data_IF_917573634135
#
_entry.id   IF_917573634135
#
_cell.length_a   1.000
_cell.length_b   1.000
_cell.length_c   1.000
_cell.angle_alpha   90.00
_cell.angle_beta   90.00
_cell.angle_gamma   90.00
#
_symmetry.space_group_name_H-M   'P 1'
#
loop_
_entity.id
_entity.type
_entity.pdbx_description
1 polymer ?
#
# COMPACT_ATOMS: atom_id res chain seq x y z
N UNK A 1 16.00 -7.22 -10.47
CA UNK A 1 16.29 -7.71 -11.26
C UNK A 1 15.52 -7.08 -13.06
N UNK A 2 16.43 -6.09 -13.32
CA UNK A 2 16.00 -5.06 -14.26
C UNK A 2 15.82 -6.56 -15.91
N UNK A 3 14.84 -6.49 -16.59
CA UNK A 3 14.63 -7.49 -18.10
C UNK A 3 15.17 -6.64 -19.01
N UNK A 4 16.31 -7.03 -19.10
CA UNK A 4 17.12 -6.77 -20.52
C UNK A 4 17.09 -6.76 -21.67
N UNK A 5 15.48 -7.36 -22.13
CA UNK A 5 15.49 -7.89 -23.20
C UNK A 5 13.93 -7.55 -23.66
N UNK A 6 13.77 -6.10 -24.18
CA UNK A 6 12.75 -5.51 -24.43
C UNK A 6 12.66 -4.19 -24.69
N UNK A 7 12.92 -3.99 -25.97
CA UNK A 7 12.67 -2.60 -26.50
C UNK A 7 11.33 -2.31 -26.63
N UNK A 8 10.84 -1.02 -25.35
CA UNK A 8 9.75 -0.04 -26.00
C UNK A 8 8.41 -0.83 -26.20
N UNK A 9 8.12 -1.68 -24.88
CA UNK A 9 6.46 -1.60 -25.25
C UNK A 9 5.90 -0.47 -24.34
N UNK A 10 4.86 -0.21 -24.63
CA UNK A 10 4.32 0.44 -24.27
C UNK A 10 3.69 -0.16 -23.00
N UNK A 11 3.80 0.22 -21.33
CA UNK A 11 3.44 0.10 -20.52
C UNK A 11 2.60 1.28 -20.04
N UNK A 12 1.46 1.33 -19.24
CA UNK A 12 0.32 1.58 -18.23
C UNK A 12 0.18 1.02 -17.49
N UNK A 13 0.37 2.08 -16.18
CA UNK A 13 -0.03 1.23 -14.78
C UNK A 13 -1.71 1.90 -14.33
N UNK A 14 -2.72 0.74 -14.07
CA UNK A 14 -4.12 0.77 -13.86
C UNK A 14 -4.19 0.85 -12.49
N UNK A 15 -4.52 1.31 -11.76
CA UNK A 15 -4.90 1.75 -10.30
C UNK A 15 -6.65 1.72 -9.90
N UNK A 16 -7.10 0.97 -9.63
CA UNK A 16 -8.94 0.79 -9.58
C UNK A 16 -9.16 0.41 -7.67
N UNK A 17 -10.01 1.02 -7.54
CA UNK A 17 -10.91 0.57 -5.71
C UNK A 17 -11.87 -0.10 -6.59
N UNK A 18 -12.52 -1.21 -6.27
CA UNK A 18 -13.61 -2.09 -6.36
C UNK A 18 -14.21 -2.85 -5.60
N UNK A 19 -15.48 -2.54 -5.17
CA UNK A 19 -16.55 -3.07 -4.08
C UNK A 19 -16.89 -4.62 -4.43
N UNK A 20 -16.20 -5.37 -3.47
CA UNK A 20 -16.25 -6.87 -3.96
C UNK A 20 -17.39 -7.21 -3.56
N UNK A 21 -18.37 -6.90 -3.05
CA UNK A 21 -19.66 -7.46 -2.66
C UNK A 21 -20.58 -6.97 -3.42
N UNK A 22 -20.60 -5.61 -4.31
CA UNK A 22 -21.51 -5.47 -4.90
C UNK A 22 -21.03 -5.29 -6.50
N UNK A 23 -19.75 -5.63 -6.86
CA UNK A 23 -18.86 -5.97 -8.25
C UNK A 23 -19.05 -4.15 -9.00
N UNK A 24 -18.97 -3.05 -8.03
CA UNK A 24 -18.82 -1.68 -8.97
C UNK A 24 -17.24 -1.45 -8.95
N UNK A 25 -16.94 -0.54 -9.60
CA UNK A 25 -15.67 -0.02 -9.62
C UNK A 25 -15.71 1.56 -8.66
N UNK A 26 -15.58 1.66 -8.07
CA UNK A 26 -15.60 3.21 -7.02
C UNK A 26 -14.77 4.29 -7.86
N UNK A 27 -13.13 3.21 -8.32
CA UNK A 27 -12.49 4.81 -8.87
C UNK A 27 -11.53 3.73 -9.80
N UNK A 28 -10.85 4.50 -10.51
CA UNK A 28 -10.43 3.91 -11.66
C UNK A 28 -9.29 5.24 -12.32
N UNK A 29 -7.97 4.89 -12.24
CA UNK A 29 -6.64 5.32 -12.40
C UNK A 29 -5.40 5.04 -13.29
N UNK A 30 -5.89 5.60 -14.50
CA UNK A 30 -4.45 5.04 -16.05
C UNK A 30 -3.15 6.18 -15.56
N UNK A 31 -2.22 5.49 -15.34
CA UNK A 31 -1.25 6.56 -15.12
C UNK A 31 0.48 5.64 -15.91
N UNK A 32 1.35 6.03 -15.99
CA UNK A 32 2.59 5.90 -16.43
C UNK A 32 3.10 4.81 -15.13
N UNK A 33 4.09 4.01 -15.91
CA UNK A 33 4.72 3.13 -15.38
C UNK A 33 5.86 3.39 -14.00
N UNK A 34 5.96 4.56 -14.35
CA UNK A 34 7.10 5.29 -13.43
C UNK A 34 6.56 6.34 -12.02
N UNK A 35 5.34 6.03 -11.71
CA UNK A 35 4.24 6.88 -10.46
C UNK A 35 4.28 5.54 -9.62
N UNK A 36 4.82 5.97 -8.86
CA UNK A 36 4.34 5.11 -7.46
C UNK A 36 2.74 4.92 -7.14
N UNK A 37 2.89 3.28 -6.93
CA UNK A 37 1.59 2.73 -7.26
C UNK A 37 0.91 3.06 -5.48
N UNK A 38 1.86 3.39 -4.72
CA UNK A 38 0.98 4.03 -3.08
C UNK A 38 0.60 5.16 -3.33
N UNK A 39 1.42 6.65 -4.32
CA UNK A 39 0.76 7.89 -4.41
C UNK A 39 -0.54 7.37 -4.78
N UNK A 40 -0.46 7.04 -6.14
CA UNK A 40 -1.76 6.74 -6.76
C UNK A 40 -3.04 5.84 -5.95
N UNK A 41 -3.18 4.84 -5.19
CA UNK A 41 -4.07 4.39 -3.99
C UNK A 41 -4.50 5.25 -3.33
N UNK A 42 -3.17 6.39 -2.60
CA UNK A 42 -3.92 7.42 -1.76
C UNK A 42 -4.47 8.25 -2.51
N UNK A 43 -4.56 8.40 -3.61
CA UNK A 43 -5.60 9.55 -4.52
C UNK A 43 -6.71 8.29 -4.86
N UNK A 44 -7.18 7.30 -5.17
CA UNK A 44 -8.26 6.38 -5.35
C UNK A 44 -9.19 6.47 -3.96
N UNK A 45 -8.37 5.99 -2.95
CA UNK A 45 -8.91 6.20 -1.61
C UNK A 45 -9.73 7.70 -1.15
N UNK A 46 -9.19 8.51 -1.28
CA UNK A 46 -9.78 10.01 -1.08
C UNK A 46 -10.76 10.71 -2.71
N UNK A 47 -10.56 9.66 -3.41
CA UNK A 47 -11.87 9.86 -4.34
C UNK A 47 -13.10 8.81 -4.31
N UNK A 48 -13.00 7.46 -3.80
CA UNK A 48 -13.90 6.60 -3.15
C UNK A 48 -14.21 6.90 -1.96
N UNK A 49 -13.76 7.52 -0.85
CA UNK A 49 -14.07 7.92 0.35
C UNK A 49 -15.53 9.06 -0.15
N UNK A 50 -15.17 9.87 -0.74
CA UNK A 50 -16.63 10.91 -1.47
C UNK A 50 -17.92 10.06 -1.78
N UNK A 51 -17.71 8.44 -2.52
CA UNK A 51 -18.54 7.75 -2.78
C UNK A 51 -19.26 6.82 -1.32
N UNK A 52 -18.34 6.33 -0.74
CA UNK A 52 -18.64 5.08 0.17
C UNK A 52 -19.41 5.86 1.16
N UNK A 53 -19.12 7.17 1.75
CA UNK A 53 -18.92 8.51 2.78
C UNK A 53 -18.67 7.86 4.54
N UNK A 54 -19.89 7.85 4.74
CA UNK A 54 -19.60 7.01 6.32
C UNK A 54 -20.17 5.11 6.44
N UNK A 55 -20.62 4.83 5.04
CA UNK A 55 -20.17 3.08 5.14
C UNK A 55 -19.11 2.55 5.35
N UNK A 56 -19.15 1.78 6.55
CA UNK A 56 -17.91 0.95 7.46
C UNK A 56 -17.54 0.54 6.07
N UNK A 57 -16.06 0.63 5.70
CA UNK A 57 -15.28 -0.15 4.31
C UNK A 57 -13.94 -0.63 5.59
N UNK A 58 -13.30 -1.80 4.81
CA UNK A 58 -12.00 -2.43 4.99
C UNK A 58 -11.12 -2.60 3.25
N UNK A 59 -10.17 -1.47 3.64
CA UNK A 59 -9.43 -1.56 2.18
C UNK A 59 -8.21 -2.51 1.69
N UNK A 60 -8.55 -3.12 0.88
CA UNK A 60 -7.78 -4.81 0.67
C UNK A 60 -6.88 -4.69 -0.04
N UNK A 61 -5.66 -4.46 0.13
CA UNK A 61 -4.22 -4.04 -1.17
C UNK A 61 -3.63 -5.49 -0.83
N UNK A 62 -3.24 -5.59 -2.51
CA UNK A 62 -2.29 -6.45 -2.60
C UNK A 62 -0.69 -6.13 -2.12
N UNK A 63 0.03 -7.27 -2.56
CA UNK A 63 1.61 -7.12 -2.25
C UNK A 63 1.89 -5.85 -2.93
N UNK A 64 3.17 -5.01 -2.08
CA UNK A 64 4.07 -4.16 -2.39
C UNK A 64 3.75 -2.98 -1.72
N UNK A 65 1.67 -2.98 -1.09
CA UNK A 65 1.77 -1.35 -0.38
C UNK A 65 2.11 -1.27 1.23
N UNK A 66 2.31 -2.16 1.78
CA UNK A 66 3.02 -1.91 3.52
C UNK A 66 4.01 -1.22 3.92
N UNK A 67 4.13 -0.10 3.08
CA UNK A 67 5.60 0.89 3.10
C UNK A 67 4.51 1.84 4.61
N UNK A 68 5.77 2.09 5.63
CA UNK A 68 5.38 3.02 6.77
C UNK A 68 4.98 4.22 6.51
N UNK A 69 5.15 5.10 5.40
CA UNK A 69 4.53 6.13 5.19
C UNK A 69 3.07 5.67 4.54
N UNK A 70 2.76 5.02 4.00
CA UNK A 70 1.33 4.17 3.29
C UNK A 70 0.76 3.45 4.38
N UNK A 71 1.25 3.53 5.78
CA UNK A 71 0.87 2.55 6.80
C UNK A 71 0.29 4.08 7.46
N UNK A 72 1.20 5.14 7.97
CA UNK A 72 0.90 6.39 8.37
C UNK A 72 0.27 7.38 7.91
N UNK A 73 -0.03 6.99 6.35
CA UNK A 73 -1.36 7.76 5.73
C UNK A 73 -2.74 7.36 6.66
N UNK A 74 -3.24 5.76 6.05
CA UNK A 74 -4.18 5.45 6.49
C UNK A 74 -4.57 5.36 8.12
N UNK A 75 -3.78 4.89 9.03
CA UNK A 75 -3.62 5.08 10.18
C UNK A 75 -4.62 7.01 10.30
N UNK A 76 -3.60 7.66 9.97
CA UNK A 76 -4.14 10.18 10.24
C UNK A 76 -5.31 9.96 9.34
N UNK A 77 -5.73 9.12 8.47
CA UNK A 77 -7.54 9.07 7.90
C UNK A 77 -8.50 8.16 8.57
N UNK A 78 -8.13 7.38 9.62
CA UNK A 78 -8.73 5.98 10.24
C UNK A 78 -9.98 5.59 9.29
N UNK A 79 -8.64 5.04 8.45
CA UNK A 79 -9.14 4.18 7.28
C UNK A 79 -8.37 2.57 7.71
N UNK A 80 -9.42 1.55 7.63
CA UNK A 80 -9.04 0.50 7.96
C UNK A 80 -8.76 -0.84 6.94
N UNK A 81 -7.65 -1.62 7.41
CA UNK A 81 -6.74 -1.73 5.75
C UNK A 81 -6.27 -3.73 6.61
N UNK A 82 -6.36 -4.23 5.12
CA UNK A 82 -5.83 -5.29 5.25
C UNK A 82 -4.93 -5.55 3.70
N UNK A 83 -3.43 -5.61 4.41
CA UNK A 83 -2.63 -5.97 2.91
C UNK A 83 -2.24 -7.59 2.89
N UNK A 84 -1.71 -7.73 2.62
CA UNK A 84 -1.60 -9.11 1.02
C UNK A 84 0.05 -9.28 1.65
N UNK A 85 0.64 -9.55 2.41
CA UNK A 85 2.45 -9.56 2.98
C UNK A 85 2.74 -11.00 1.89
N UNK A 86 4.19 -10.47 1.51
CA UNK A 86 4.84 -11.50 1.03
C UNK A 86 5.67 -12.22 2.12
N UNK A 87 5.50 -13.77 1.46
CA UNK A 87 6.59 -14.65 2.27
C UNK A 87 7.95 -14.51 3.01
N UNK A 88 8.34 -13.36 2.15
CA UNK A 88 9.43 -12.92 2.67
C UNK A 88 9.57 -12.05 3.83
N UNK A 89 8.51 -10.86 3.64
CA UNK A 89 7.90 -9.78 4.59
C UNK A 89 7.89 -10.21 5.99
N UNK A 90 8.83 -9.81 7.55
CA UNK A 90 8.27 -10.00 8.33
C UNK A 90 8.55 -11.30 8.97
N UNK A 91 9.54 -11.96 8.05
CA UNK A 91 9.61 -13.39 8.68
C UNK A 91 10.20 -13.66 9.90
N UNK A 92 11.12 -12.52 10.29
CA UNK A 92 11.44 -12.80 11.83
C UNK A 92 10.20 -13.23 13.13
N UNK A 93 9.77 -11.76 12.99
CA UNK A 93 8.51 -11.27 13.99
C UNK A 93 7.56 -12.38 13.54
N UNK A 94 7.09 -13.21 12.39
CA UNK A 94 6.53 -14.48 11.84
C UNK A 94 7.17 -15.68 12.85
N UNK A 95 8.12 -15.76 12.68
CA UNK A 95 8.73 -16.83 12.83
C UNK A 95 8.64 -17.53 15.04
N UNK A 96 8.43 -15.85 15.43
CA UNK A 96 8.57 -15.58 16.84
C UNK A 96 7.07 -15.66 17.10
N UNK A 97 6.21 -15.61 16.29
CA UNK A 97 4.32 -15.92 16.54
C UNK A 97 4.59 -17.44 17.58
N UNK A 98 3.64 -17.27 18.23
CA UNK A 98 3.21 -18.55 19.54
C UNK A 98 2.12 -19.10 18.51
N UNK A 99 1.09 -18.71 17.90
CA UNK A 99 0.11 -19.23 17.38
C UNK A 99 -0.12 -18.81 15.80
N UNK A 100 -0.50 -19.51 15.13
CA UNK A 100 -0.47 -19.26 13.48
C UNK A 100 -1.29 -17.88 12.98
N UNK A 101 -2.49 -17.35 14.16
CA UNK A 101 -3.16 -16.23 13.68
C UNK A 101 -3.47 -15.41 14.63
N UNK A 102 -2.08 -14.95 15.35
CA UNK A 102 -1.38 -15.04 16.15
C UNK A 102 -1.37 -12.94 16.43
N UNK A 103 -1.52 -11.99 17.16
CA UNK A 103 -1.05 -10.58 17.17
C UNK A 103 0.18 -10.94 17.17
N UNK A 104 0.72 -10.30 16.06
CA UNK A 104 2.34 -10.07 15.90
C UNK A 104 2.99 -8.33 16.33
N UNK A 105 3.75 -7.88 16.92
CA UNK A 105 4.30 -6.68 17.08
C UNK A 105 5.31 -6.56 16.38
N UNK A 106 5.04 -5.60 14.98
CA UNK A 106 5.88 -5.47 14.28
C UNK A 106 6.65 -4.23 14.67
N UNK A 107 7.92 -4.33 14.71
CA UNK A 107 8.89 -2.90 15.12
C UNK A 107 9.60 -2.46 13.87
N UNK A 108 9.15 -1.40 14.14
CA UNK A 108 9.68 -0.39 13.00
C UNK A 108 11.41 0.00 13.26
N UNK A 109 12.54 -0.81 12.91
CA UNK A 109 13.94 -0.31 13.31
C UNK A 109 13.70 1.03 12.32
N UNK A 110 14.82 2.23 13.41
CA UNK A 110 15.28 3.33 12.71
C UNK A 110 15.91 3.36 11.49
N UNK A 111 16.16 2.44 10.68
CA UNK A 111 17.19 2.36 9.74
C UNK A 111 16.39 3.55 8.53
N UNK A 112 14.63 3.75 8.45
CA UNK A 112 13.77 4.52 7.77
C UNK A 112 13.99 5.87 8.13
N UNK A 113 13.88 5.95 9.40
CA UNK A 113 13.78 7.13 10.08
C UNK A 113 14.90 8.01 9.61
N UNK A 114 16.45 7.42 9.72
CA UNK A 114 17.18 7.85 9.16
C UNK A 114 17.19 8.79 7.90
N UNK A 115 16.73 7.86 7.12
CA UNK A 115 16.62 8.48 5.74
C UNK A 115 15.65 9.45 5.56
N UNK A 116 14.68 9.47 6.02
CA UNK A 116 13.73 11.14 6.29
C UNK A 116 14.07 11.95 6.67
N UNK A 117 15.26 11.85 8.11
CA UNK A 117 15.74 13.23 8.63
C UNK A 117 16.98 13.34 7.39
N UNK A 118 17.32 12.70 6.89
CA UNK A 118 18.68 13.25 5.87
C UNK A 118 17.77 14.11 4.86
N UNK A 119 16.74 13.38 4.40
CA UNK A 119 16.34 14.53 3.34
C UNK A 119 15.58 15.98 3.42
N UNK A 120 15.04 15.59 4.87
CA UNK A 120 14.42 16.51 5.24
C UNK A 120 15.39 17.96 5.79
N UNK A 121 16.71 17.57 6.23
CA UNK A 121 18.00 18.15 6.56
C UNK A 121 18.09 19.08 5.20
N UNK A 122 18.04 18.52 4.05
CA UNK A 122 18.42 18.71 2.70
C UNK A 122 17.73 19.84 1.98
N UNK A 123 16.99 20.41 2.51
CA UNK A 123 15.90 21.44 2.56
C UNK A 123 15.97 22.72 3.07
#
# INVERSE_FOLDING_TARGET
MGNQYCKGKARALISSIIDVFNHFFLDLQINFIKTSESEIAKLNIKSAKGIIEDIPAIIVFDRGYPSIEFVDFLEKNNIKYLFRLSSNNYKQERENMSKMDGPVKIIHVNFILVKIKKSVQKL
#
